data_IF_963226493733
#
_entry.id   IF_963226493733
#
_cell.length_a   1.000
_cell.length_b   1.000
_cell.length_c   1.000
_cell.angle_alpha   90.00
_cell.angle_beta   90.00
_cell.angle_gamma   90.00
#
_symmetry.space_group_name_H-M   'P 1'
#
loop_
_entity.id
_entity.type
_entity.pdbx_description
1 polymer ?
#
# COMPACT_ATOMS: atom_id res chain seq x y z
N UNK A 1 4.05 16.01 3.49
CA UNK A 1 3.65 14.87 3.18
C UNK A 1 4.23 13.73 3.99
N UNK A 2 3.81 12.67 4.03
CA UNK A 2 4.24 11.96 5.25
C UNK A 2 5.52 10.71 4.35
N UNK A 3 6.62 10.86 4.31
CA UNK A 3 7.46 10.22 3.64
C UNK A 3 7.14 8.98 3.63
N UNK A 4 6.59 8.29 4.54
CA UNK A 4 6.68 6.40 4.28
C UNK A 4 5.36 6.13 3.46
N UNK A 5 4.49 7.14 3.37
CA UNK A 5 3.11 6.98 2.51
C UNK A 5 3.47 6.84 1.12
N UNK A 6 4.38 7.36 0.92
CA UNK A 6 4.66 7.23 -0.89
C UNK A 6 5.75 6.52 -0.75
N UNK A 7 6.63 6.01 -0.07
CA UNK A 7 7.50 4.88 0.27
C UNK A 7 6.49 3.46 0.19
N UNK A 8 5.46 3.23 1.29
CA UNK A 8 4.36 2.29 0.78
C UNK A 8 3.78 2.00 -0.02
N UNK A 9 3.29 3.29 -0.45
CA UNK A 9 2.72 3.26 -2.26
C UNK A 9 3.97 2.22 -3.28
N UNK A 10 4.96 2.60 -3.38
CA UNK A 10 6.01 2.60 -3.88
C UNK A 10 6.19 0.63 -3.87
N UNK A 11 6.82 0.34 -2.66
CA UNK A 11 6.73 -0.32 -1.90
C UNK A 11 5.73 -1.80 -2.75
N UNK A 12 4.60 -1.46 -2.34
CA UNK A 12 3.07 -2.21 -2.67
C UNK A 12 3.18 -2.35 -4.19
N UNK A 13 3.60 -1.49 -5.12
CA UNK A 13 3.72 -1.54 -6.93
C UNK A 13 4.90 -2.53 -6.92
N UNK A 14 6.05 -2.16 -6.78
CA UNK A 14 6.83 -3.34 -6.71
C UNK A 14 6.88 -4.85 -6.45
N UNK A 15 6.03 -5.10 -4.97
CA UNK A 15 5.50 -6.04 -4.93
C UNK A 15 4.34 -6.77 -6.14
N UNK A 16 3.64 -5.85 -5.87
CA UNK A 16 2.23 -6.23 -6.93
C UNK A 16 3.29 -7.03 -8.54
N UNK A 17 3.88 -6.12 -8.72
CA UNK A 17 4.51 -6.17 -10.17
C UNK A 17 5.33 -7.40 -10.26
N UNK A 18 6.11 -7.99 -8.55
CA UNK A 18 6.78 -9.13 -8.80
C UNK A 18 6.03 -10.05 -9.04
N UNK A 19 4.45 -9.87 -8.10
CA UNK A 19 3.72 -11.11 -8.24
C UNK A 19 2.74 -10.95 -9.39
N UNK A 20 3.44 -10.07 -10.49
CA UNK A 20 2.53 -10.34 -11.62
C UNK A 20 1.78 -9.46 -12.22
N UNK A 21 1.28 -8.48 -11.81
CA UNK A 21 0.48 -7.73 -11.95
C UNK A 21 1.15 -6.31 -12.79
N UNK A 22 1.89 -6.26 -13.69
CA UNK A 22 2.89 -5.23 -14.69
C UNK A 22 2.05 -4.00 -14.39
N UNK A 23 0.58 -4.12 -14.66
CA UNK A 23 0.03 -2.41 -15.13
C UNK A 23 -0.39 -2.02 -13.75
N UNK A 24 0.12 -2.49 -12.54
CA UNK A 24 0.11 -1.50 -11.39
C UNK A 24 1.12 -0.83 -11.22
N UNK A 25 0.40 0.80 -10.60
CA UNK A 25 1.24 1.83 -10.46
C UNK A 25 0.75 2.87 -9.32
N UNK A 26 1.08 3.90 -8.80
CA UNK A 26 0.92 4.46 -8.00
C UNK A 26 -0.25 5.15 -7.56
N UNK A 27 -1.31 4.79 -8.94
CA UNK A 27 -2.55 5.36 -8.69
C UNK A 27 -3.72 4.68 -8.50
N UNK A 28 -3.19 3.38 -9.47
CA UNK A 28 -4.46 2.70 -9.82
C UNK A 28 -4.28 1.43 -8.94
N UNK A 29 -3.13 1.58 -7.94
CA UNK A 29 -2.86 0.89 -6.40
C UNK A 29 -3.90 1.51 -5.17
N UNK A 30 -4.65 2.39 -5.83
CA UNK A 30 -5.64 2.69 -4.66
C UNK A 30 -7.13 3.25 -4.64
N UNK A 31 -6.99 2.75 -6.54
CA UNK A 31 -8.30 2.87 -7.31
C UNK A 31 -9.10 1.49 -7.50
N UNK A 32 -8.02 0.45 -8.13
CA UNK A 32 -8.63 -0.78 -8.95
C UNK A 32 -9.11 -1.46 -7.65
N UNK A 33 -9.95 -2.39 -7.49
CA UNK A 33 -10.37 -2.83 -6.48
C UNK A 33 -9.16 -3.81 -6.14
N UNK A 34 -8.98 -4.88 -7.06
CA UNK A 34 -8.20 -6.18 -7.10
C UNK A 34 -6.81 -5.14 -6.31
N UNK A 35 -6.15 -4.26 -7.01
CA UNK A 35 -4.70 -4.05 -6.50
C UNK A 35 -5.53 -3.59 -5.13
N UNK A 36 -6.27 -2.53 -4.75
CA UNK A 36 -6.15 -2.13 -3.15
C UNK A 36 -6.80 -3.33 -2.87
N UNK A 37 -7.51 -4.40 -2.46
CA UNK A 37 -7.15 -5.26 -1.80
C UNK A 37 -5.83 -6.05 -1.27
N UNK A 38 -5.54 -6.52 -2.33
CA UNK A 38 -4.21 -6.90 -2.08
C UNK A 38 -3.63 -6.07 -1.34
N UNK A 39 -2.89 -5.08 -1.55
CA UNK A 39 -2.33 -3.68 -1.07
C UNK A 39 -2.64 -3.49 0.50
N UNK A 40 -4.30 -3.31 0.56
CA UNK A 40 -4.63 -3.33 1.89
C UNK A 40 -4.56 -4.61 2.61
N UNK A 41 -4.33 -5.84 2.35
CA UNK A 41 -3.44 -7.19 3.00
C UNK A 41 -2.07 -6.89 3.57
N UNK A 42 -1.42 -6.36 2.55
CA UNK A 42 0.21 -5.90 2.72
C UNK A 42 0.16 -5.00 3.95
N UNK A 43 -0.85 -4.17 3.55
CA UNK A 43 -0.74 -2.57 5.09
C UNK A 43 -1.09 -3.82 6.52
N UNK A 44 -1.57 -4.27 6.23
CA UNK A 44 -2.45 -5.04 7.43
C UNK A 44 -1.60 -5.76 8.10
N UNK A 45 -1.13 -6.36 7.17
CA UNK A 45 0.30 -7.39 7.80
C UNK A 45 1.28 -6.77 8.03
N UNK A 46 1.88 -5.43 8.16
CA UNK A 46 3.06 -4.84 8.30
C UNK A 46 2.64 -3.58 9.75
N UNK A 47 1.06 -3.39 9.66
CA UNK A 47 0.91 -2.60 11.06
C UNK A 47 1.35 -3.43 12.14
N UNK A 48 1.52 -2.47 12.68
CA UNK A 48 2.54 -2.39 14.43
C UNK A 48 3.68 -2.70 14.45
N UNK A 49 4.61 -3.39 13.32
CA UNK A 49 5.75 -3.07 12.93
C UNK A 49 6.31 -2.18 13.29
N UNK A 50 5.83 -0.87 13.42
CA UNK A 50 6.87 0.20 13.85
C UNK A 50 6.13 1.31 14.47
N UNK A 51 6.02 2.62 15.43
CA UNK A 51 5.11 3.42 15.57
C UNK A 51 5.32 4.59 14.31
N UNK A 52 6.26 5.04 13.66
CA UNK A 52 6.61 5.90 12.53
C UNK A 52 5.66 5.53 11.55
N UNK A 53 5.65 4.32 11.09
CA UNK A 53 5.44 3.38 10.38
C UNK A 53 3.83 3.68 10.50
N UNK A 54 3.01 3.24 11.26
CA UNK A 54 1.93 2.75 11.78
C UNK A 54 1.37 3.77 11.21
N UNK A 55 1.45 5.29 11.60
CA UNK A 55 0.88 6.39 11.05
C UNK A 55 0.33 6.17 9.86
N UNK A 56 1.07 6.08 9.11
CA UNK A 56 1.23 6.50 7.21
C UNK A 56 0.00 4.99 7.03
N UNK A 57 0.03 3.84 7.50
CA UNK A 57 -0.53 2.79 7.57
C UNK A 57 -2.07 2.82 7.92
N UNK A 58 -2.22 3.24 8.73
CA UNK A 58 -3.62 4.21 9.24
C UNK A 58 -4.03 5.02 8.31
N UNK A 59 -3.07 5.72 7.61
CA UNK A 59 -4.14 6.77 6.52
C UNK A 59 -4.22 6.14 5.13
N UNK A 60 -3.13 4.85 5.00
CA UNK A 60 -3.43 4.31 3.58
C UNK A 60 -4.58 3.24 4.29
N UNK A 61 -4.72 2.68 5.10
CA UNK A 61 -6.30 2.05 5.37
C UNK A 61 -7.32 2.53 5.14
N UNK A 62 -7.86 3.58 4.98
CA UNK A 62 -8.98 4.81 5.30
C UNK A 62 -9.27 4.78 3.67
N UNK A 63 -8.15 5.00 3.02
CA UNK A 63 -8.01 5.38 1.63
C UNK A 63 -8.53 3.96 0.86
N UNK A 64 -8.28 2.51 1.64
CA UNK A 64 -8.48 1.40 0.78
C UNK A 64 -9.61 0.72 1.22
N UNK A 65 -10.54 1.27 2.21
CA UNK A 65 -11.34 0.91 2.91
C UNK A 65 -12.71 0.87 1.55
#
# INVERSE_FOLDING_TARGET
MNDYRNKLIKNGVKNLKTFGYPEVNEINILTDLIYKAFFRSMLEDNLGSSAGIDEAINELLKETA
#
